data_IF_530749884198
#
_entry.id   IF_530749884198
#
_cell.length_a   1.000
_cell.length_b   1.000
_cell.length_c   1.000
_cell.angle_alpha   90.00
_cell.angle_beta   90.00
_cell.angle_gamma   90.00
#
_symmetry.space_group_name_H-M   'P 1'
#
loop_
_entity.id
_entity.type
_entity.pdbx_description
1 polymer ?
#
# COMPACT_ATOMS: atom_id res chain seq x y z
N UNK A 1 4.35 -20.70 -34.38
CA UNK A 1 5.00 -20.36 -34.02
C UNK A 1 4.93 -18.84 -34.05
N UNK A 2 5.67 -18.18 -33.14
CA UNK A 2 6.28 -16.76 -33.53
C UNK A 2 7.65 -16.59 -33.71
N UNK A 3 7.72 -15.65 -34.79
CA UNK A 3 8.53 -15.13 -35.58
C UNK A 3 9.75 -14.26 -34.33
N UNK A 4 10.81 -14.87 -34.33
CA UNK A 4 11.86 -13.87 -33.90
C UNK A 4 12.24 -12.80 -34.17
N UNK A 5 12.08 -11.08 -33.32
CA UNK A 5 12.56 -9.95 -34.32
C UNK A 5 13.98 -10.22 -33.85
N UNK A 6 14.46 -9.17 -34.80
CA UNK A 6 16.09 -9.43 -34.64
C UNK A 6 16.88 -8.56 -33.77
N UNK A 7 16.04 -8.40 -32.08
CA UNK A 7 16.15 -8.18 -30.93
C UNK A 7 16.83 -9.58 -30.22
N UNK A 8 17.83 -9.73 -29.43
CA UNK A 8 18.03 -10.93 -28.97
C UNK A 8 16.96 -11.24 -27.85
N UNK A 9 15.76 -12.08 -27.47
CA UNK A 9 15.43 -12.59 -26.72
C UNK A 9 13.94 -11.93 -27.07
N UNK A 10 13.44 -11.16 -27.81
CA UNK A 10 12.20 -10.66 -28.14
C UNK A 10 11.14 -11.62 -29.30
N UNK A 11 10.31 -12.23 -29.12
CA UNK A 11 9.08 -13.12 -29.91
C UNK A 11 7.98 -11.89 -30.67
N UNK A 12 7.47 -11.59 -31.43
CA UNK A 12 6.37 -11.09 -31.97
C UNK A 12 5.37 -11.54 -31.15
N UNK A 13 4.23 -11.46 -30.51
CA UNK A 13 2.77 -12.00 -30.09
C UNK A 13 2.15 -11.53 -31.53
N UNK A 14 1.84 -13.31 -32.45
CA UNK A 14 0.64 -12.93 -33.34
C UNK A 14 -0.43 -14.46 -32.39
N UNK A 15 -1.13 -13.73 -32.07
CA UNK A 15 -2.64 -14.35 -32.16
C UNK A 15 -3.95 -13.98 -31.76
N UNK A 16 -4.64 -14.14 -31.43
CA UNK A 16 -6.33 -13.46 -30.73
C UNK A 16 -6.00 -12.72 -29.50
N UNK A 17 -6.29 -11.50 -29.34
CA UNK A 17 -6.59 -11.08 -27.76
C UNK A 17 -7.91 -10.39 -27.57
N UNK A 18 -8.22 -10.69 -26.50
CA UNK A 18 -9.64 -10.76 -26.08
C UNK A 18 -10.08 -9.27 -25.67
N UNK A 19 -10.93 -8.24 -26.18
CA UNK A 19 -11.17 -6.83 -25.83
C UNK A 19 -12.17 -6.98 -25.24
N UNK A 20 -12.74 -6.58 -23.73
CA UNK A 20 -14.07 -6.13 -23.41
C UNK A 20 -14.52 -5.28 -23.23
N UNK A 21 -15.68 -4.39 -23.88
CA UNK A 21 -15.88 -3.34 -24.29
C UNK A 21 -16.97 -2.91 -23.14
N UNK A 22 -17.07 -2.01 -21.98
CA UNK A 22 -18.70 -1.48 -21.60
C UNK A 22 -19.14 -0.90 -22.25
N UNK A 23 -20.46 -0.98 -22.34
CA UNK A 23 -20.71 0.51 -23.25
C UNK A 23 -22.50 0.40 -22.65
N UNK A 24 -23.24 1.46 -23.38
CA UNK A 24 -24.41 2.17 -22.54
C UNK A 24 -25.45 1.12 -22.55
N UNK A 25 -25.66 0.10 -23.48
CA UNK A 25 -26.50 -0.91 -23.37
C UNK A 25 -26.06 -2.31 -22.97
N UNK A 26 -24.68 -2.27 -22.48
CA UNK A 26 -24.02 -3.76 -21.99
C UNK A 26 -22.59 -3.92 -22.13
N UNK A 27 -22.35 -5.45 -21.49
CA UNK A 27 -20.95 -5.39 -21.81
C UNK A 27 -20.61 -6.27 -23.44
N UNK A 28 -19.97 -5.98 -23.97
CA UNK A 28 -19.29 -6.46 -25.21
C UNK A 28 -17.99 -7.05 -25.24
N UNK A 29 -18.10 -8.08 -26.07
CA UNK A 29 -16.85 -9.29 -26.06
C UNK A 29 -16.24 -8.80 -27.55
N UNK A 30 -15.14 -8.82 -27.93
CA UNK A 30 -14.62 -8.60 -29.26
C UNK A 30 -12.82 -9.40 -29.34
N UNK A 31 -12.87 -9.97 -30.35
CA UNK A 31 -11.64 -10.48 -30.43
C UNK A 31 -10.89 -10.44 -32.12
N UNK A 32 -9.86 -9.55 -31.41
CA UNK A 32 -8.77 -8.86 -32.24
C UNK A 32 -7.67 -9.93 -32.70
N UNK A 33 -7.42 -9.92 -33.43
CA UNK A 33 -6.13 -10.62 -34.23
C UNK A 33 -5.23 -9.62 -34.47
N UNK A 34 -3.95 -10.19 -33.43
CA UNK A 34 -3.05 -9.55 -33.91
C UNK A 34 -1.45 -9.94 -34.29
N UNK A 35 -1.20 -9.39 -35.53
CA UNK A 35 -0.79 -9.82 -36.66
C UNK A 35 0.30 -8.68 -36.64
N UNK A 36 1.22 -8.04 -35.68
CA UNK A 36 2.41 -7.68 -35.63
C UNK A 36 2.76 -6.77 -34.34
N UNK A 37 3.43 -6.22 -34.10
CA UNK A 37 4.45 -5.28 -33.17
C UNK A 37 3.05 -4.29 -33.08
N UNK A 38 2.57 -3.74 -34.09
CA UNK A 38 1.81 -2.60 -33.97
C UNK A 38 0.71 -3.50 -35.11
N UNK A 39 -0.81 -3.42 -33.94
CA UNK A 39 -1.97 -3.66 -34.91
C UNK A 39 -2.99 -2.39 -34.42
N UNK A 40 -3.54 -2.29 -35.62
CA UNK A 40 -4.44 -1.03 -35.64
C UNK A 40 -6.15 -1.67 -35.63
N UNK A 41 -6.96 -1.95 -35.26
CA UNK A 41 -8.47 -2.64 -35.44
C UNK A 41 -9.19 -1.46 -34.88
N UNK A 42 -10.34 -1.10 -36.11
CA UNK A 42 -12.14 -0.68 -35.75
C UNK A 42 -13.01 -1.88 -34.82
N UNK A 43 -12.96 -1.00 -34.18
CA UNK A 43 -14.69 -1.74 -33.34
C UNK A 43 -15.81 -1.20 -33.13
N UNK A 44 -16.64 -1.68 -34.03
CA UNK A 44 -18.37 -1.13 -33.53
C UNK A 44 -18.84 -0.86 -32.65
N UNK A 45 -19.46 -0.37 -32.30
CA UNK A 45 -19.65 -0.14 -30.68
C UNK A 45 -21.15 -0.43 -31.11
N UNK A 46 -22.10 -1.55 -30.38
CA UNK A 46 -23.08 -1.41 -30.48
C UNK A 46 -24.33 -0.78 -29.44
N UNK A 47 -24.08 -0.03 -28.99
CA UNK A 47 -25.03 0.89 -28.04
C UNK A 47 -24.96 2.33 -28.57
N UNK A 48 -26.24 2.87 -28.78
CA UNK A 48 -25.95 4.52 -29.42
C UNK A 48 -25.49 5.72 -28.47
N UNK A 49 -25.13 6.38 -28.80
CA UNK A 49 -24.77 7.49 -28.23
C UNK A 49 -25.73 8.29 -27.34
N UNK A 50 -25.02 9.12 -25.69
CA UNK A 50 -25.68 9.34 -24.66
C UNK A 50 -26.77 10.27 -25.16
N UNK A 51 -28.10 10.19 -25.36
CA UNK A 51 -29.10 11.31 -25.06
C UNK A 51 -28.92 11.82 -23.46
N UNK A 52 -29.31 11.18 -22.46
CA UNK A 52 -29.39 11.13 -21.05
C UNK A 52 -28.47 11.00 -20.08
N UNK A 53 -28.61 12.35 -18.96
CA UNK A 53 -27.55 12.41 -17.97
C UNK A 53 -27.32 11.11 -16.97
N UNK A 54 -28.67 10.68 -16.93
CA UNK A 54 -28.81 9.23 -16.53
C UNK A 54 -29.96 8.13 -16.79
N UNK A 55 -29.21 7.20 -16.73
CA UNK A 55 -29.29 5.86 -17.56
C UNK A 55 -29.24 4.70 -16.35
N UNK A 56 -30.26 3.74 -16.82
CA UNK A 56 -29.49 2.39 -15.76
C UNK A 56 -29.29 2.05 -16.90
N UNK A 57 -27.82 1.13 -16.42
CA UNK A 57 -27.54 -0.09 -17.88
C UNK A 57 -27.10 -1.12 -17.07
N UNK A 58 -27.39 -2.30 -18.13
CA UNK A 58 -26.95 -3.67 -17.67
C UNK A 58 -25.33 -4.17 -17.92
N UNK A 59 -25.02 -4.43 -16.59
CA UNK A 59 -23.36 -5.10 -16.32
C UNK A 59 -23.67 -6.74 -16.66
N UNK A 60 -21.88 -6.77 -16.76
CA UNK A 60 -21.84 -8.17 -17.46
C UNK A 60 -22.98 -9.17 -16.42
N UNK A 61 -22.54 -8.98 -15.07
CA UNK A 61 -23.18 -9.87 -13.60
C UNK A 61 -25.01 -9.94 -14.37
N UNK A 62 -25.62 -9.21 -14.75
CA UNK A 62 -27.14 -9.16 -15.07
C UNK A 62 -27.31 -7.95 -13.99
N UNK A 63 -27.14 -7.10 -12.94
CA UNK A 63 -27.43 -6.23 -12.68
C UNK A 63 -27.57 -5.21 -13.35
N UNK A 64 -28.58 -4.11 -13.03
CA UNK A 64 -28.79 -2.69 -13.71
C UNK A 64 -28.26 -1.81 -12.76
N UNK A 65 -27.93 -0.79 -13.21
CA UNK A 65 -27.13 0.14 -12.03
C UNK A 65 -27.82 1.31 -12.82
N UNK A 66 -28.06 2.22 -12.02
CA UNK A 66 -28.21 3.82 -12.40
C UNK A 66 -26.93 4.32 -12.17
N UNK A 67 -26.55 4.92 -13.62
CA UNK A 67 -25.22 5.32 -13.55
C UNK A 67 -25.34 7.50 -13.91
N UNK A 68 -24.69 7.92 -12.83
CA UNK A 68 -24.68 9.29 -13.91
C UNK A 68 -23.85 9.60 -14.64
N UNK A 69 -23.76 10.30 -16.11
CA UNK A 69 -22.98 9.96 -17.00
C UNK A 69 -22.63 11.55 -17.70
N UNK A 70 -23.23 12.43 -16.39
CA UNK A 70 -22.68 13.83 -16.86
C UNK A 70 -21.15 13.89 -17.14
N UNK A 71 -20.25 12.99 -16.49
CA UNK A 71 -18.90 13.76 -16.88
C UNK A 71 -17.98 13.01 -18.43
N UNK A 72 -19.22 11.79 -18.84
CA UNK A 72 -19.30 10.71 -20.71
C UNK A 72 -18.93 11.88 -21.80
N UNK A 73 -18.56 12.27 -22.38
CA UNK A 73 -18.62 12.86 -23.68
C UNK A 73 -20.20 12.01 -24.31
N UNK A 74 -20.72 13.24 -24.93
CA UNK A 74 -22.00 12.73 -25.39
C UNK A 74 -22.25 12.01 -26.73
N UNK A 75 -21.01 11.99 -27.20
CA UNK A 75 -20.60 11.21 -28.90
C UNK A 75 -20.45 9.85 -28.58
N UNK A 76 -19.74 9.26 -27.41
CA UNK A 76 -18.89 8.24 -26.93
C UNK A 76 -20.15 7.27 -26.38
N UNK A 77 -20.62 5.98 -26.72
CA UNK A 77 -21.03 5.42 -26.07
C UNK A 77 -20.59 4.29 -24.59
N UNK A 78 -19.31 4.70 -25.02
CA UNK A 78 -17.91 3.58 -24.03
C UNK A 78 -17.49 4.13 -22.73
N UNK A 79 -18.29 2.90 -21.64
CA UNK A 79 -17.58 3.53 -20.23
C UNK A 79 -16.55 2.87 -20.18
N UNK A 80 -16.05 2.21 -19.86
CA UNK A 80 -14.57 1.58 -20.04
C UNK A 80 -13.94 0.42 -21.18
N UNK A 81 -13.08 -0.07 -21.02
CA UNK A 81 -12.11 -1.09 -21.62
C UNK A 81 -11.25 -1.63 -21.10
N UNK A 82 -11.58 -3.26 -21.02
CA UNK A 82 -10.87 -4.07 -20.45
C UNK A 82 -10.47 -4.73 -21.29
N UNK A 83 -8.56 -5.08 -21.42
CA UNK A 83 -8.06 -6.24 -22.79
C UNK A 83 -7.74 -7.43 -21.48
N UNK A 84 -8.03 -8.55 -22.57
CA UNK A 84 -8.05 -10.41 -21.90
C UNK A 84 -8.46 -10.41 -20.53
N UNK A 85 -9.83 -9.90 -19.87
CA UNK A 85 -10.36 -10.38 -18.83
C UNK A 85 -9.97 -11.57 -18.23
N UNK A 86 -9.90 -12.58 -18.89
CA UNK A 86 -9.86 -13.87 -18.63
C UNK A 86 -8.18 -14.53 -18.35
N UNK A 87 -7.50 -13.35 -18.63
CA UNK A 87 -5.77 -13.76 -18.29
C UNK A 87 -5.49 -14.81 -19.34
N UNK A 88 -5.76 -14.71 -20.41
CA UNK A 88 -5.54 -15.82 -20.91
C UNK A 88 -3.50 -15.75 -21.71
N UNK A 89 -3.18 -14.63 -21.41
CA UNK A 89 -1.86 -14.05 -21.74
C UNK A 89 -1.28 -13.61 -20.63
N UNK A 90 0.05 -13.79 -20.24
CA UNK A 90 1.21 -13.72 -19.56
C UNK A 90 1.51 -12.18 -19.90
N UNK A 91 1.20 -10.96 -19.54
CA UNK A 91 1.22 -9.53 -20.10
C UNK A 91 2.08 -8.60 -18.77
N UNK A 92 2.18 -7.71 -19.41
CA UNK A 92 1.84 -6.46 -18.89
C UNK A 92 1.14 -5.09 -19.39
N UNK A 93 -0.06 -4.64 -19.61
CA UNK A 93 -0.96 -3.89 -19.93
C UNK A 93 -0.70 -2.78 -19.48
N UNK A 94 -0.58 -1.68 -20.19
CA UNK A 94 -0.77 0.02 -20.26
C UNK A 94 -1.77 0.26 -21.33
N UNK A 95 -2.82 0.99 -20.55
CA UNK A 95 -4.48 1.08 -21.02
C UNK A 95 -4.32 2.74 -20.37
N UNK A 96 -4.75 3.31 -21.43
CA UNK A 96 -4.67 4.81 -21.52
C UNK A 96 -6.24 4.95 -21.54
N UNK A 97 -6.61 5.81 -20.15
CA UNK A 97 -8.50 5.69 -21.05
C UNK A 97 -8.90 7.21 -19.84
N UNK A 98 -9.76 8.11 -20.46
CA UNK A 98 -9.79 9.33 -19.26
C UNK A 98 -10.53 8.75 -18.04
N UNK A 99 -9.94 9.88 -16.86
CA UNK A 99 -10.08 9.24 -15.32
C UNK A 99 -11.64 8.47 -14.91
N UNK A 100 -12.74 9.49 -15.38
CA UNK A 100 -14.41 9.19 -15.00
C UNK A 100 -14.48 7.34 -15.41
N UNK A 101 -13.30 6.91 -16.61
CA UNK A 101 -13.56 5.62 -17.09
C UNK A 101 -13.08 4.43 -15.95
N UNK A 102 -12.10 4.72 -15.59
CA UNK A 102 -11.60 4.31 -14.06
C UNK A 102 -12.17 4.23 -13.19
N UNK A 103 -13.08 5.49 -12.65
CA UNK A 103 -13.97 5.75 -11.95
C UNK A 103 -14.81 4.86 -11.72
N UNK A 104 -16.15 4.56 -12.92
CA UNK A 104 -17.11 3.93 -13.13
C UNK A 104 -16.25 2.12 -13.17
N UNK A 105 -15.42 1.83 -13.66
CA UNK A 105 -14.56 0.14 -13.59
C UNK A 105 -14.77 0.05 -12.11
N UNK A 106 -14.16 1.06 -11.07
CA UNK A 106 -13.33 0.61 -10.28
C UNK A 106 -15.07 0.49 -8.97
N UNK A 107 -15.78 1.48 -9.20
CA UNK A 107 -17.41 1.16 -9.06
C UNK A 107 -18.71 0.36 -8.88
N UNK A 108 -18.36 -0.42 -10.71
CA UNK A 108 -19.46 -0.99 -11.03
C UNK A 108 -19.12 -2.31 -11.49
N UNK A 109 -17.64 -2.40 -11.59
CA UNK A 109 -16.97 -3.60 -12.26
C UNK A 109 -16.71 -4.79 -11.23
N UNK A 110 -16.99 -6.01 -10.93
CA UNK A 110 -17.12 -6.82 -10.02
C UNK A 110 -16.10 -8.07 -10.14
N UNK A 111 -15.12 -7.93 -11.25
CA UNK A 111 -13.82 -8.35 -11.25
C UNK A 111 -13.00 -7.74 -10.34
N UNK A 112 -12.11 -8.38 -9.62
CA UNK A 112 -11.05 -7.53 -8.57
C UNK A 112 -9.95 -7.61 -9.31
N UNK A 113 -9.69 -7.69 -10.70
CA UNK A 113 -8.45 -7.60 -11.29
C UNK A 113 -8.43 -6.47 -12.03
N UNK A 114 -9.61 -6.00 -12.67
CA UNK A 114 -10.00 -4.88 -13.47
C UNK A 114 -10.17 -3.64 -11.79
N UNK A 115 -10.59 -3.64 -10.79
CA UNK A 115 -10.93 -3.36 -9.67
C UNK A 115 -9.36 -2.41 -9.03
N UNK A 116 -8.19 -3.59 -9.53
CA UNK A 116 -6.90 -3.54 -8.83
C UNK A 116 -5.93 -2.70 -9.76
N UNK A 117 -6.49 -2.64 -11.17
CA UNK A 117 -5.83 -1.94 -12.30
C UNK A 117 -6.63 -0.78 -12.06
N UNK A 118 -7.94 -0.25 -12.26
CA UNK A 118 -8.40 0.85 -11.90
C UNK A 118 -7.97 1.72 -10.97
N UNK A 119 -7.74 1.01 -9.67
CA UNK A 119 -7.11 1.75 -8.46
C UNK A 119 -5.77 2.06 -8.70
N UNK A 120 -4.83 1.31 -9.69
CA UNK A 120 -3.13 1.83 -9.81
C UNK A 120 -3.41 2.90 -11.48
N UNK A 121 -4.68 2.94 -12.09
CA UNK A 121 -4.86 4.25 -13.14
C UNK A 121 -4.84 5.34 -12.25
N UNK A 122 -5.73 5.03 -11.17
CA UNK A 122 -5.78 6.39 -10.32
C UNK A 122 -5.07 6.97 -9.50
N UNK A 123 -4.36 6.43 -9.27
CA UNK A 123 -3.15 7.27 -8.57
C UNK A 123 -2.71 8.30 -9.44
N UNK A 124 -2.90 8.17 -10.73
CA UNK A 124 -2.35 8.99 -11.52
C UNK A 124 -3.39 10.27 -11.81
N UNK A 125 -4.67 10.51 -11.27
CA UNK A 125 -5.49 11.19 -11.49
C UNK A 125 -6.13 11.56 -10.20
N UNK A 126 -5.31 12.84 -9.88
CA UNK A 126 -5.82 13.13 -8.44
C UNK A 126 -7.05 14.44 -8.99
N UNK A 127 -8.04 13.96 -8.91
CA UNK A 127 -9.23 14.52 -8.67
C UNK A 127 -10.23 14.26 -7.58
N UNK A 128 -11.18 15.39 -7.30
CA UNK A 128 -12.15 15.06 -6.38
C UNK A 128 -13.24 13.73 -6.37
N UNK A 129 -13.74 13.53 -7.61
CA UNK A 129 -14.20 12.50 -8.49
C UNK A 129 -13.67 10.83 -8.22
N UNK A 130 -11.84 10.63 -8.40
CA UNK A 130 -10.98 9.74 -8.31
C UNK A 130 -11.05 9.47 -6.46
N UNK A 131 -11.05 10.42 -5.67
CA UNK A 131 -11.15 10.73 -4.04
C UNK A 131 -12.37 10.06 -3.83
N UNK A 132 -13.13 10.40 -4.05
CA UNK A 132 -14.96 10.10 -3.78
C UNK A 132 -14.92 8.68 -4.10
N UNK A 133 -14.44 8.12 -5.44
CA UNK A 133 -14.91 6.55 -5.68
C UNK A 133 -13.87 5.94 -5.23
N UNK A 134 -12.49 6.06 -4.64
CA UNK A 134 -12.05 5.27 -3.70
C UNK A 134 -12.38 5.20 -2.48
N UNK A 135 -13.22 6.57 -1.84
CA UNK A 135 -13.91 6.05 -0.67
C UNK A 135 -14.92 5.45 -0.56
N UNK A 136 -15.65 5.50 -1.50
CA UNK A 136 -16.66 4.54 -1.39
C UNK A 136 -16.63 3.31 -1.53
N UNK A 137 -15.15 3.01 -2.48
CA UNK A 137 -15.16 1.05 -2.02
C UNK A 137 -14.29 0.91 -1.37
N UNK A 138 -13.79 1.63 0.05
CA UNK A 138 -12.79 1.57 1.13
C UNK A 138 -14.56 1.18 1.88
N UNK A 139 -15.44 1.40 1.86
CA UNK A 139 -16.61 1.56 2.59
C UNK A 139 -17.76 0.31 2.25
N UNK A 140 -17.52 0.22 1.25
CA UNK A 140 -18.21 -1.30 0.51
C UNK A 140 -17.82 -2.59 1.00
N UNK A 141 -18.73 -3.27 2.05
CA UNK A 141 -18.51 -4.02 2.48
C UNK A 141 -18.89 -5.71 1.55
N UNK A 142 -18.94 -5.14 0.42
CA UNK A 142 -19.46 -6.32 -0.63
C UNK A 142 -18.32 -6.70 -2.18
N UNK A 143 -17.02 -5.51 -1.50
CA UNK A 143 -16.12 -5.20 -2.26
C UNK A 143 -14.94 -6.02 -1.52
N UNK A 144 -14.22 -6.65 -2.52
CA UNK A 144 -13.06 -7.75 -1.93
C UNK A 144 -12.00 -6.85 -1.00
N UNK A 145 -11.61 -7.82 0.08
CA UNK A 145 -10.81 -6.60 1.22
C UNK A 145 -9.33 -6.04 1.04
N UNK A 146 -8.74 -6.94 -0.06
CA UNK A 146 -7.59 -6.60 -1.11
C UNK A 146 -7.78 -5.42 -1.76
N UNK A 147 -8.68 -5.14 -2.15
CA UNK A 147 -9.14 -4.29 -3.07
C UNK A 147 -9.86 -2.96 -2.07
N UNK A 148 -10.49 -2.78 -1.27
CA UNK A 148 -10.71 -2.06 -0.14
C UNK A 148 -9.06 -1.46 0.51
N UNK A 149 -8.27 -2.22 1.11
CA UNK A 149 -6.61 -1.83 1.54
C UNK A 149 -6.04 -1.48 0.42
N UNK A 150 -5.82 -1.73 -1.24
CA UNK A 150 -5.22 -1.12 -2.24
C UNK A 150 -5.82 0.37 -2.17
N UNK A 151 -7.00 0.09 -2.03
CA UNK A 151 -7.86 1.65 -2.67
C UNK A 151 -7.67 2.36 -1.80
N UNK A 152 -7.46 1.89 -0.02
CA UNK A 152 -6.68 2.82 0.99
C UNK A 152 -5.13 3.63 0.53
N UNK A 153 -4.48 2.64 0.27
CA UNK A 153 -2.93 3.46 -0.06
C UNK A 153 -3.39 4.35 -1.22
N UNK A 154 -3.88 3.70 -2.21
CA UNK A 154 -4.40 4.87 -3.32
C UNK A 154 -4.85 5.68 -3.09
N UNK A 155 -5.95 6.01 -2.05
CA UNK A 155 -6.17 7.29 -1.61
C UNK A 155 -5.08 8.53 -1.16
N UNK A 156 -4.06 7.58 -0.17
CA UNK A 156 -3.16 8.76 0.46
C UNK A 156 -2.54 8.91 -1.12
N UNK A 157 -2.34 8.53 -1.46
CA UNK A 157 -1.31 8.71 -3.05
C UNK A 157 -1.64 10.14 -3.60
N UNK A 158 -3.38 10.00 -3.73
CA UNK A 158 -4.37 11.28 -4.87
C UNK A 158 -4.41 11.97 -3.58
N UNK A 159 -4.81 11.67 -2.28
CA UNK A 159 -4.70 13.07 -1.04
C UNK A 159 -3.50 13.71 -1.55
N UNK A 160 -2.46 12.92 -1.15
CA UNK A 160 -0.89 13.82 -1.21
C UNK A 160 -1.04 14.51 -2.18
N UNK A 161 -1.35 14.51 -3.69
CA UNK A 161 -1.01 15.48 -4.83
C UNK A 161 -2.17 16.37 -4.79
N UNK A 162 -3.40 16.21 -3.32
CA UNK A 162 -4.56 16.93 -3.94
C UNK A 162 -4.46 18.59 -2.85
N UNK A 163 -3.43 18.28 -1.96
CA UNK A 163 -3.13 18.93 -0.84
C UNK A 163 -3.11 20.36 -1.31
N UNK A 164 -2.97 21.01 -2.25
CA UNK A 164 -2.98 22.42 -2.34
C UNK A 164 -4.18 22.93 -2.75
N UNK A 165 -5.21 22.36 -3.52
CA UNK A 165 -6.36 22.26 -3.94
C UNK A 165 -7.25 21.74 -2.61
N UNK A 166 -7.23 20.68 -2.58
CA UNK A 166 -8.30 20.74 -1.09
C UNK A 166 -7.99 20.26 0.46
N UNK A 167 -8.63 21.70 1.30
CA UNK A 167 -8.12 21.04 2.70
C UNK A 167 -9.18 20.62 3.79
N UNK A 168 -9.87 19.14 3.79
CA UNK A 168 -10.11 18.78 4.30
C UNK A 168 -10.31 17.50 5.04
N UNK A 169 -10.79 17.60 6.02
CA UNK A 169 -10.14 15.99 7.37
C UNK A 169 -9.97 14.81 6.48
N UNK A 170 -9.23 14.28 7.18
CA UNK A 170 -8.86 13.12 6.46
C UNK A 170 -9.99 11.97 6.19
N UNK A 171 -10.33 11.46 4.48
CA UNK A 171 -11.72 10.84 4.75
C UNK A 171 -11.56 9.70 5.48
N UNK A 172 -10.47 9.29 5.19
CA UNK A 172 -9.66 7.51 5.89
C UNK A 172 -10.27 7.67 7.64
N UNK A 173 -9.87 8.70 8.35
CA UNK A 173 -10.02 8.89 8.99
C UNK A 173 -11.62 8.89 9.86
N UNK A 174 -12.56 9.83 8.92
CA UNK A 174 -13.93 9.26 9.55
C UNK A 174 -14.51 8.03 9.10
N UNK A 175 -13.86 7.27 8.44
CA UNK A 175 -14.24 5.75 7.83
C UNK A 175 -13.77 4.94 9.06
N UNK A 176 -12.49 5.35 9.84
CA UNK A 176 -12.55 4.58 10.55
C UNK A 176 -13.29 4.48 11.66
N UNK A 177 -13.16 5.77 12.20
CA UNK A 177 -14.11 6.05 13.27
C UNK A 177 -15.34 5.60 12.96
N UNK A 178 -16.19 5.79 11.89
CA UNK A 178 -17.35 5.10 11.51
C UNK A 178 -17.77 3.15 11.78
N UNK A 179 -16.32 3.00 11.38
CA UNK A 179 -16.29 1.21 11.33
C UNK A 179 -16.05 0.84 12.76
N UNK A 180 -15.00 1.81 13.25
CA UNK A 180 -14.28 0.84 14.48
C UNK A 180 -14.71 1.53 15.47
N UNK A 181 -15.06 3.05 15.88
CA UNK A 181 -15.25 3.93 16.53
C UNK A 181 -16.57 3.19 17.62
N UNK A 182 -16.80 3.58 19.02
CA UNK A 182 -17.56 3.46 20.08
C UNK A 182 -19.09 3.51 19.46
N UNK A 183 -20.35 3.34 19.51
CA UNK A 183 -21.29 3.65 19.62
C UNK A 183 -21.43 4.81 20.57
N UNK A 184 -20.89 5.06 22.11
CA UNK A 184 -21.33 6.18 22.86
C UNK A 184 -20.29 7.28 22.70
N UNK A 185 -19.09 6.73 22.04
CA UNK A 185 -18.12 7.48 22.20
C UNK A 185 -17.58 7.77 20.66
N UNK A 186 -17.49 8.01 19.32
CA UNK A 186 -16.80 7.72 18.22
C UNK A 186 -15.37 7.94 18.06
N UNK A 187 -14.86 8.83 19.10
CA UNK A 187 -13.25 9.20 19.21
C UNK A 187 -12.17 7.85 20.25
N UNK A 188 -13.02 7.26 20.72
CA UNK A 188 -12.66 5.74 21.38
C UNK A 188 -12.99 4.89 20.66
N UNK A 189 -11.82 4.17 20.46
CA UNK A 189 -11.96 2.78 19.53
C UNK A 189 -13.18 1.40 20.41
N UNK A 190 -13.71 0.86 19.72
CA UNK A 190 -14.22 -0.21 20.38
C UNK A 190 -13.18 -1.42 20.92
N UNK A 191 -13.60 -2.28 21.63
CA UNK A 191 -13.16 -3.52 21.87
C UNK A 191 -12.62 -4.09 20.92
N UNK A 192 -11.23 -4.87 20.39
CA UNK A 192 -10.94 -5.77 19.76
C UNK A 192 -11.82 -7.22 19.15
N UNK A 193 -12.11 -7.08 18.00
CA UNK A 193 -12.68 -8.48 17.16
C UNK A 193 -12.15 -9.09 16.21
N UNK A 194 -11.38 -9.65 16.28
CA UNK A 194 -11.06 -10.19 14.89
C UNK A 194 -11.51 -11.40 14.68
N UNK A 195 -13.10 -11.83 14.52
CA UNK A 195 -13.59 -12.95 13.65
C UNK A 195 -14.17 -12.58 12.71
N UNK A 196 -14.46 -11.18 12.40
CA UNK A 196 -14.00 -10.62 10.70
C UNK A 196 -13.24 -10.49 10.21
N UNK A 197 -12.42 -11.90 9.26
CA UNK A 197 -10.99 -11.21 8.83
C UNK A 197 -11.30 -10.01 7.87
N UNK A 198 -12.53 -9.31 7.14
CA UNK A 198 -12.72 -8.53 6.28
C UNK A 198 -12.04 -7.36 7.12
N UNK A 199 -13.19 -6.83 7.99
CA UNK A 199 -12.84 -5.75 9.06
C UNK A 199 -11.08 -6.11 9.76
N UNK A 200 -10.71 -7.06 9.90
CA UNK A 200 -9.45 -7.37 10.49
C UNK A 200 -8.09 -6.97 9.93
N UNK A 201 -8.54 -7.29 8.30
CA UNK A 201 -7.23 -6.59 7.40
C UNK A 201 -7.48 -5.01 7.05
N UNK A 202 -9.08 -4.32 7.02
CA UNK A 202 -9.11 -3.37 6.75
C UNK A 202 -8.70 -2.21 7.87
N UNK A 203 -8.78 -2.73 9.31
CA UNK A 203 -8.27 -2.26 10.51
C UNK A 203 -7.09 -2.12 11.01
N UNK A 204 -6.08 -3.20 9.97
CA UNK A 204 -4.67 -2.75 10.02
C UNK A 204 -4.16 -2.19 8.86
N UNK A 205 -5.14 -1.95 7.78
CA UNK A 205 -4.26 -1.36 6.47
C UNK A 205 -4.45 0.24 6.92
N UNK A 206 -5.68 0.34 7.14
CA UNK A 206 -6.53 2.18 7.42
C UNK A 206 -4.64 2.95 7.98
N UNK A 207 -4.69 2.02 9.09
CA UNK A 207 -3.50 3.60 10.10
C UNK A 207 -2.30 3.74 9.36
N UNK A 208 -2.16 2.27 8.35
CA UNK A 208 -0.62 2.53 7.55
C UNK A 208 -0.68 3.20 6.59
N UNK A 209 -1.79 3.60 5.80
CA UNK A 209 -2.08 4.38 4.78
C UNK A 209 -2.83 5.47 5.08
N UNK A 210 -2.94 5.80 6.53
CA UNK A 210 -3.18 7.14 7.10
C UNK A 210 -1.69 7.66 6.97
N UNK A 211 -0.82 6.93 7.68
CA UNK A 211 0.60 7.39 8.28
C UNK A 211 1.53 7.64 7.12
N UNK A 212 1.12 7.52 5.56
CA UNK A 212 1.36 7.92 4.45
C UNK A 212 0.94 9.50 3.98
N UNK A 213 0.03 9.71 4.44
CA UNK A 213 -0.42 11.46 4.25
C UNK A 213 0.36 12.84 5.12
N UNK A 214 0.42 13.18 3.91
CA UNK A 214 1.59 14.52 3.86
C UNK A 214 0.70 15.47 3.67
N UNK A 215 0.96 16.80 3.99
CA UNK A 215 0.86 18.21 3.89
C UNK A 215 2.08 19.17 2.80
N UNK A 216 1.18 19.92 2.94
CA UNK A 216 1.72 20.77 1.66
C UNK A 216 3.28 21.26 1.65
N UNK A 217 3.66 20.92 3.35
CA UNK A 217 5.23 20.67 3.30
C UNK A 217 6.09 19.51 3.20
N UNK A 218 5.25 18.28 2.74
CA UNK A 218 5.29 17.31 2.71
C UNK A 218 5.87 16.80 4.37
N UNK A 219 5.14 16.97 5.43
CA UNK A 219 5.37 16.47 6.60
C UNK A 219 4.10 15.69 6.81
N UNK A 220 3.70 14.25 7.68
CA UNK A 220 2.68 14.05 8.53
C UNK A 220 2.02 14.90 8.95
N UNK A 221 0.74 15.07 9.02
CA UNK A 221 -0.55 16.07 9.38
C UNK A 221 -0.31 15.20 11.30
N UNK A 222 -0.23 16.58 12.11
CA UNK A 222 -0.14 16.38 13.43
C UNK A 222 -1.07 15.23 13.99
N UNK A 223 -2.64 15.76 13.66
CA UNK A 223 -3.67 14.78 14.10
C UNK A 223 -3.51 12.73 13.16
N UNK A 224 -3.27 12.29 12.67
CA UNK A 224 -3.00 11.46 12.06
C UNK A 224 -2.08 10.80 12.90
N UNK A 225 -0.48 11.78 13.63
CA UNK A 225 0.24 11.07 14.54
C UNK A 225 -0.27 10.79 15.99
N UNK A 226 -1.25 11.98 16.40
CA UNK A 226 -2.12 11.74 17.23
C UNK A 226 -2.80 10.68 17.47
N UNK A 227 -3.67 10.28 16.19
CA UNK A 227 -4.81 9.13 16.22
C UNK A 227 -4.32 7.85 16.28
N UNK A 228 -3.04 7.64 15.85
CA UNK A 228 -2.01 6.59 15.70
C UNK A 228 -1.70 6.18 17.03
N UNK A 229 -0.99 7.22 17.66
CA UNK A 229 -1.05 7.29 19.15
C UNK A 229 -2.19 6.80 20.21
N UNK A 230 -3.35 7.17 19.94
CA UNK A 230 -4.54 7.05 20.29
C UNK A 230 -4.93 5.39 20.05
N UNK A 231 -4.82 4.68 19.11
CA UNK A 231 -4.92 3.43 19.02
C UNK A 231 -3.68 2.65 19.55
N UNK A 232 -2.95 2.94 20.14
CA UNK A 232 -1.98 2.15 21.28
C UNK A 232 -2.51 2.46 22.29
N UNK A 233 -2.95 3.57 23.02
CA UNK A 233 -3.22 3.97 24.17
C UNK A 233 -4.72 3.06 24.43
N UNK A 234 -5.22 2.91 23.48
CA UNK A 234 -6.79 2.22 23.74
C UNK A 234 -7.40 0.90 22.91
N UNK A 235 -5.80 0.29 22.82
CA UNK A 235 -6.01 -1.43 22.24
C UNK A 235 -6.34 -2.00 23.38
N UNK A 236 -7.36 -2.58 23.44
CA UNK A 236 -7.89 -3.85 24.22
C UNK A 236 -8.24 -4.69 23.29
N UNK A 237 -7.39 -5.72 23.82
CA UNK A 237 -7.22 -6.78 23.28
C UNK A 237 -8.47 -7.91 24.19
N UNK A 238 -8.77 -7.74 25.84
CA UNK A 238 -8.91 -8.54 26.56
C UNK A 238 -10.14 -9.73 26.33
N UNK A 239 -11.15 -9.06 25.31
CA UNK A 239 -12.14 -9.85 25.04
C UNK A 239 -12.15 -10.61 24.05
N UNK A 240 -10.70 -10.46 22.68
CA UNK A 240 -10.96 -11.09 21.71
C UNK A 240 -10.28 -12.59 21.97
N UNK A 241 -10.82 -13.22 21.29
CA UNK A 241 -9.77 -14.56 21.08
C UNK A 241 -8.84 -14.97 20.33
N UNK A 242 -8.80 -13.28 19.64
CA UNK A 242 -7.39 -14.20 18.81
C UNK A 242 -6.29 -13.10 19.52
N UNK A 243 -5.03 -13.21 18.73
CA UNK A 243 -4.05 -12.56 19.21
C UNK A 243 -3.79 -11.05 18.77
N UNK A 244 -3.61 -10.19 19.01
CA UNK A 244 -3.37 -8.88 18.12
C UNK A 244 -1.93 -8.01 17.96
N UNK A 245 -1.09 -9.52 17.73
CA UNK A 245 0.57 -9.14 17.49
C UNK A 245 0.94 -8.53 16.19
N UNK A 246 0.36 -9.18 15.09
CA UNK A 246 -0.12 -8.39 13.65
C UNK A 246 -0.35 -7.35 13.24
N UNK A 247 -1.26 -6.62 14.07
CA UNK A 247 -2.62 -5.78 14.56
C UNK A 247 -0.93 -4.32 15.30
N UNK A 248 -0.71 -4.79 16.74
CA UNK A 248 0.39 -4.24 16.59
C UNK A 248 1.07 -3.73 15.99
N UNK A 249 1.89 -4.79 15.34
CA UNK A 249 3.15 -4.90 14.42
C UNK A 249 2.74 -3.83 13.46
N UNK A 250 1.39 -3.68 12.76
CA UNK A 250 1.21 -3.25 11.83
C UNK A 250 0.87 -1.26 12.27
N UNK A 251 0.68 -1.32 13.56
CA UNK A 251 0.49 0.08 14.15
C UNK A 251 1.96 0.74 14.49
N UNK A 252 2.98 0.21 14.52
CA UNK A 252 4.45 0.25 14.65
C UNK A 252 4.41 0.66 13.30
N UNK A 253 4.73 0.26 11.97
CA UNK A 253 4.92 0.62 10.57
C UNK A 253 4.38 1.65 10.65
N UNK A 254 2.97 1.28 10.94
CA UNK A 254 2.14 3.25 10.72
C UNK A 254 2.79 4.59 11.45
N UNK A 255 3.38 3.85 12.24
CA UNK A 255 4.34 5.33 13.38
C UNK A 255 5.54 5.11 12.76
N UNK A 256 6.41 4.76 11.97
CA UNK A 256 7.67 4.73 11.16
C UNK A 256 7.22 5.32 10.15
N UNK A 257 5.85 4.84 9.42
CA UNK A 257 5.78 5.47 8.07
C UNK A 257 4.88 7.42 8.50
N UNK A 258 4.85 7.44 9.35
CA UNK A 258 4.70 8.66 9.60
C UNK A 258 5.64 9.62 10.03
N UNK A 259 7.07 9.25 10.38
CA UNK A 259 8.08 10.07 10.25
C UNK A 259 8.50 10.41 8.66
N UNK A 260 8.89 11.64 8.95
CA UNK A 260 9.61 12.47 7.74
C UNK A 260 10.83 12.95 7.95
N UNK A 261 11.35 12.63 6.72
CA UNK A 261 13.11 13.15 7.10
C UNK A 261 13.36 14.81 6.99
N UNK A 262 14.04 14.72 8.22
CA UNK A 262 14.83 16.42 8.56
C UNK A 262 15.67 16.87 7.86
N UNK A 263 15.41 17.23 6.19
CA UNK A 263 16.44 17.88 5.46
C UNK A 263 17.20 18.96 5.66
N UNK A 264 17.10 19.30 7.00
CA UNK A 264 18.52 20.54 7.41
C UNK A 264 18.97 19.96 8.18
N UNK A 265 19.09 18.74 8.97
CA UNK A 265 20.41 17.42 9.70
C UNK A 265 20.50 16.79 8.44
N UNK A 266 20.22 16.49 7.78
CA UNK A 266 21.17 15.95 6.87
C UNK A 266 22.23 16.65 5.88
N UNK A 267 21.97 17.54 5.94
CA UNK A 267 22.69 18.29 4.95
C UNK A 267 23.73 19.24 5.72
N UNK A 268 23.82 19.41 7.01
CA UNK A 268 24.51 20.24 7.69
C UNK A 268 25.34 19.30 8.94
N UNK A 269 25.60 18.24 8.67
CA UNK A 269 26.38 17.30 9.75
C UNK A 269 26.10 17.77 11.09
N UNK A 270 25.49 18.12 11.73
CA UNK A 270 24.79 18.47 13.00
C UNK A 270 24.61 16.91 13.70
N UNK A 271 25.30 16.89 14.82
CA UNK A 271 25.31 15.57 15.69
C UNK A 271 24.21 15.76 16.44
N UNK A 272 23.19 14.54 16.00
CA UNK A 272 21.81 14.23 16.10
C UNK A 272 21.63 13.40 17.44
N UNK A 273 21.57 14.08 18.09
CA UNK A 273 20.90 13.84 19.59
C UNK A 273 19.46 13.90 19.91
N UNK A 274 19.33 12.92 21.03
CA UNK A 274 17.78 12.59 20.72
C UNK A 274 17.21 14.00 21.63
N UNK A 275 17.70 14.75 22.40
CA UNK A 275 17.19 16.18 22.65
C UNK A 275 17.10 17.27 21.58
N UNK A 276 17.43 16.89 20.60
CA UNK A 276 17.02 17.74 19.02
C UNK A 276 15.67 17.50 18.37
N UNK A 277 14.83 15.78 19.28
CA UNK A 277 13.59 15.27 18.51
C UNK A 277 12.54 16.20 18.56
N UNK A 278 11.88 16.38 17.74
CA UNK A 278 10.74 17.24 17.76
C UNK A 278 9.43 16.49 18.84
N UNK A 279 8.77 17.02 19.89
CA UNK A 279 7.86 16.67 20.55
C UNK A 279 7.11 14.94 20.08
N UNK A 280 6.34 15.18 18.67
CA UNK A 280 5.91 14.25 18.17
C UNK A 280 6.59 12.94 17.71
N UNK A 281 8.03 12.88 17.42
CA UNK A 281 8.95 12.30 16.98
C UNK A 281 9.34 11.55 18.50
N UNK A 282 9.48 12.18 19.33
CA UNK A 282 9.97 11.82 20.67
C UNK A 282 8.81 10.66 20.71
N UNK A 283 7.41 10.73 21.11
CA UNK A 283 6.20 10.01 21.10
C UNK A 283 6.53 9.23 20.83
N UNK A 284 6.19 9.13 19.38
CA UNK A 284 7.04 8.10 18.55
C UNK A 284 8.12 6.83 18.85
N UNK A 285 9.15 7.42 19.20
CA UNK A 285 9.94 6.59 19.74
C UNK A 285 9.72 5.99 21.46
N UNK A 286 9.15 6.72 22.25
CA UNK A 286 8.79 5.99 23.49
C UNK A 286 7.81 4.89 23.21
N UNK A 287 6.77 5.18 22.34
CA UNK A 287 6.09 4.05 21.80
C UNK A 287 6.70 2.36 21.31
N UNK A 288 7.23 2.62 20.10
CA UNK A 288 8.17 1.88 19.84
C UNK A 288 9.52 1.26 21.06
N UNK A 289 9.72 2.33 21.36
CA UNK A 289 10.45 1.35 22.64
C UNK A 289 9.48 0.70 23.85
N UNK A 290 8.72 1.17 24.56
CA UNK A 290 8.01 0.74 24.93
C UNK A 290 7.22 -0.44 24.56
N UNK A 291 7.19 -0.56 22.95
CA UNK A 291 6.45 -1.90 22.22
C UNK A 291 7.69 -3.44 22.61
N UNK A 292 9.16 -2.54 22.52
CA UNK A 292 10.18 -3.64 22.30
C UNK A 292 10.42 -4.58 23.30
N UNK A 293 10.56 -3.00 24.36
CA UNK A 293 10.41 -3.63 26.37
C UNK A 293 9.25 -4.27 26.42
N UNK A 294 8.08 -4.51 25.83
CA UNK A 294 7.19 -5.45 26.26
C UNK A 294 7.26 -6.46 25.68
N UNK A 295 7.88 -6.85 24.24
CA UNK A 295 8.36 -8.08 23.87
C UNK A 295 9.42 -8.84 24.63
N UNK A 296 10.19 -8.37 25.58
CA UNK A 296 11.30 -8.90 26.26
C UNK A 296 10.69 -9.45 27.57
N UNK A 297 9.47 -9.18 27.72
CA UNK A 297 8.87 -9.45 28.96
C UNK A 297 7.34 -10.28 28.97
N UNK A 298 7.08 -10.28 27.77
CA UNK A 298 5.95 -10.56 26.77
C UNK A 298 5.80 -11.19 25.48
N UNK A 299 6.66 -11.92 25.11
CA UNK A 299 6.95 -12.58 23.68
C UNK A 299 5.52 -12.73 22.80
N UNK A 300 5.44 -12.26 21.78
CA UNK A 300 4.41 -12.77 20.72
C UNK A 300 4.31 -13.86 20.07
N UNK A 301 4.04 -14.14 18.94
CA UNK A 301 3.98 -15.14 18.16
C UNK A 301 5.30 -14.73 17.40
N UNK A 302 6.12 -15.11 17.27
CA UNK A 302 7.29 -14.82 16.16
C UNK A 302 7.98 -13.78 16.53
N UNK A 303 7.93 -13.14 17.50
CA UNK A 303 8.38 -11.69 17.60
C UNK A 303 7.96 -10.44 16.60
N UNK A 304 6.74 -10.90 16.14
CA UNK A 304 6.34 -9.98 14.86
C UNK A 304 6.29 -8.67 15.17
N UNK A 305 6.43 -7.88 16.55
CA UNK A 305 6.55 -6.59 16.54
C UNK A 305 7.52 -5.96 17.07
N UNK A 306 8.75 -6.86 17.43
CA UNK A 306 10.26 -6.93 17.35
C UNK A 306 10.48 -6.68 16.18
N UNK A 307 10.13 -7.56 14.75
CA UNK A 307 10.50 -7.18 13.65
C UNK A 307 9.89 -6.03 13.18
N UNK A 308 8.63 -5.73 13.54
CA UNK A 308 8.21 -4.18 13.16
C UNK A 308 9.04 -2.94 14.13
N UNK A 309 9.42 -2.89 15.02
CA UNK A 309 9.82 -2.09 15.70
C UNK A 309 11.40 -1.49 14.91
N UNK A 310 12.11 -2.95 14.80
CA UNK A 310 13.81 -3.14 14.08
C UNK A 310 13.25 -1.93 12.63
N UNK A 311 12.24 -2.14 11.99
CA UNK A 311 12.23 -1.40 10.62
C UNK A 311 11.71 -0.10 10.61
N UNK A 312 11.23 0.39 11.92
CA UNK A 312 10.74 1.32 12.11
C UNK A 312 12.20 2.58 13.05
N UNK A 313 12.62 1.68 13.79
CA UNK A 313 13.90 1.94 14.27
C UNK A 313 14.91 2.44 13.19
N UNK A 314 15.27 1.78 12.31
CA UNK A 314 16.19 2.24 10.64
C UNK A 314 15.89 3.03 10.12
N UNK A 315 14.37 3.37 10.09
CA UNK A 315 13.53 4.37 9.57
C UNK A 315 13.77 5.72 9.88
N UNK A 316 14.12 5.84 11.34
CA UNK A 316 14.39 6.56 12.21
C UNK A 316 15.65 7.21 12.07
N UNK A 317 16.66 6.43 11.78
CA UNK A 317 18.40 6.32 11.53
C UNK A 317 18.44 6.99 10.28
N UNK A 318 17.89 6.43 9.20
CA UNK A 318 17.66 7.04 7.93
C UNK A 318 17.00 8.53 7.94
N UNK A 319 16.12 8.85 8.55
CA UNK A 319 15.45 10.43 8.23
C UNK A 319 15.94 11.50 8.97
N UNK A 320 17.35 11.28 9.71
CA UNK A 320 18.16 11.85 10.97
C UNK A 320 17.80 12.17 11.75
N UNK A 321 16.70 11.58 12.62
CA UNK A 321 15.74 11.74 13.49
C UNK A 321 16.70 10.68 14.88
N UNK A 322 17.45 9.69 14.53
CA UNK A 322 18.29 9.40 15.35
C UNK A 322 19.81 9.44 14.56
N UNK A 323 20.75 8.71 15.87
CA UNK A 323 22.30 8.75 14.81
C UNK A 323 22.18 6.86 14.50
N UNK A 324 22.82 6.97 13.13
CA UNK A 324 23.15 5.96 12.27
C UNK A 324 23.75 4.95 13.35
N UNK A 325 23.69 4.09 13.90
CA UNK A 325 24.59 3.27 14.80
C UNK A 325 24.20 1.62 14.64
N UNK A 326 24.82 0.71 14.28
CA UNK A 326 24.57 -0.40 13.79
C UNK A 326 24.72 -1.64 14.78
N UNK A 327 25.21 -1.09 16.22
CA UNK A 327 24.88 -2.00 17.45
C UNK A 327 23.83 -2.21 17.81
N UNK A 328 22.94 -2.06 18.11
CA UNK A 328 21.30 -2.70 17.82
C UNK A 328 20.82 -3.62 17.17
N UNK A 329 21.28 -3.56 15.50
CA UNK A 329 20.63 -4.55 14.88
C UNK A 329 21.90 -5.74 14.93
N UNK A 330 23.24 -5.43 15.37
CA UNK A 330 24.26 -6.66 15.37
C UNK A 330 23.71 -7.57 16.56
N UNK A 331 23.05 -6.78 17.59
CA UNK A 331 22.78 -7.43 18.71
C UNK A 331 21.56 -8.68 18.55
N UNK A 332 20.80 -8.02 17.61
CA UNK A 332 19.45 -8.77 17.18
C UNK A 332 20.14 -10.05 16.27
N UNK A 333 20.67 -9.30 15.49
CA UNK A 333 21.03 -10.69 14.31
C UNK A 333 21.81 -12.04 14.70
N UNK A 334 22.40 -11.33 16.05
CA UNK A 334 23.10 -12.51 16.96
C UNK A 334 22.58 -14.13 17.08
N UNK A 335 23.44 -14.90 17.06
CA UNK A 335 23.12 -16.57 17.31
C UNK A 335 22.37 -16.45 18.13
N UNK A 336 21.08 -17.15 18.60
CA UNK A 336 20.01 -17.54 19.63
C UNK A 336 19.03 -17.08 19.77
N UNK A 337 18.57 -15.87 18.58
CA UNK A 337 17.41 -14.89 19.03
C UNK A 337 17.03 -15.75 17.41
N UNK A 338 15.65 -15.15 17.42
CA UNK A 338 14.61 -16.20 16.73
C UNK A 338 14.99 -15.72 15.20
N UNK A 339 15.13 -17.14 14.45
CA UNK A 339 15.40 -16.72 12.97
C UNK A 339 15.46 -15.48 11.98
N UNK A 340 13.56 -15.15 12.03
CA UNK A 340 13.23 -14.21 11.94
C UNK A 340 13.44 -12.70 12.08
N UNK A 341 13.68 -12.58 13.27
CA UNK A 341 14.34 -11.35 14.17
C UNK A 341 16.03 -10.88 13.53
N UNK A 342 16.88 -11.99 13.42
CA UNK A 342 17.63 -11.96 13.10
C UNK A 342 17.80 -11.98 11.23
N UNK A 343 17.13 -12.21 10.57
CA UNK A 343 17.03 -11.82 9.17
C UNK A 343 16.47 -10.10 8.68
N UNK A 344 15.57 -10.08 9.73
CA UNK A 344 15.03 -8.72 9.90
C UNK A 344 15.93 -7.56 10.40
N UNK A 345 16.50 -8.17 11.69
CA UNK A 345 17.92 -7.26 11.67
C UNK A 345 18.98 -7.12 10.65
N UNK A 346 19.38 -8.47 10.34
CA UNK A 346 20.25 -8.23 8.93
C UNK A 346 20.06 -7.63 7.75
N UNK A 347 18.69 -7.36 7.29
CA UNK A 347 18.03 -6.71 6.32
C UNK A 347 18.28 -5.08 6.89
N UNK A 348 18.05 -4.69 8.05
CA UNK A 348 18.57 -3.31 8.89
C UNK A 348 19.81 -3.06 7.88
N UNK A 349 20.71 -4.10 8.28
CA UNK A 349 22.14 -4.37 8.40
C UNK A 349 23.02 -3.93 7.19
N UNK A 350 22.43 -4.43 6.25
CA UNK A 350 22.40 -4.21 4.80
C UNK A 350 21.85 -2.87 4.31
N UNK A 351 21.04 -2.47 4.67
CA UNK A 351 20.49 -1.04 4.31
C UNK A 351 20.90 0.10 5.14
N UNK A 352 21.77 -0.76 6.09
CA UNK A 352 22.59 0.28 7.29
C UNK A 352 24.33 0.49 6.18
N UNK A 353 24.94 -0.36 5.39
CA UNK A 353 26.15 -0.94 5.20
C UNK A 353 25.91 0.06 3.78
N UNK A 354 24.54 -0.14 2.92
CA UNK A 354 24.57 1.07 1.63
C UNK A 354 24.30 2.35 1.64
N UNK A 355 24.12 2.67 2.73
CA UNK A 355 24.36 4.29 3.13
C UNK A 355 24.51 5.01 4.19
N UNK A 356 25.26 4.56 5.07
CA UNK A 356 26.20 4.86 6.51
C UNK A 356 27.27 4.14 6.92
N UNK A 357 27.12 2.94 6.64
CA UNK A 357 28.37 1.49 6.78
C UNK A 357 29.34 1.88 6.43
N UNK A 358 30.85 1.29 6.72
CA UNK A 358 31.93 1.08 6.28
C UNK A 358 32.46 -0.40 5.74
N UNK A 359 33.26 -0.60 5.10
CA UNK A 359 34.34 -1.57 4.72
C UNK A 359 33.97 -2.60 6.11
N UNK A 360 34.46 -1.86 7.19
CA UNK A 360 34.38 -3.14 8.32
C UNK A 360 33.11 -3.67 8.77
N UNK A 361 31.82 -3.29 8.17
CA UNK A 361 30.47 -3.50 8.36
C UNK A 361 30.34 -4.57 7.33
N UNK A 362 30.82 -4.10 6.08
CA UNK A 362 30.29 -5.21 5.49
C UNK A 362 31.08 -6.31 5.27
N UNK A 363 32.14 -6.19 5.52
CA UNK A 363 33.52 -7.81 6.18
C UNK A 363 32.72 -8.41 7.28
N UNK A 364 31.93 -7.97 8.27
CA UNK A 364 30.88 -8.41 9.27
C UNK A 364 30.14 -9.42 8.56
N UNK A 365 29.44 -8.28 7.30
CA UNK A 365 27.71 -9.38 7.14
C UNK A 365 28.54 -10.60 5.87
N UNK A 366 29.90 -10.47 5.35
CA UNK A 366 30.24 -11.61 4.54
C UNK A 366 30.66 -12.95 5.61
N UNK A 367 31.68 -12.11 6.98
CA UNK A 367 31.80 -13.30 7.77
C UNK A 367 29.75 -13.99 8.31
N UNK A 368 29.28 -13.29 8.49
CA UNK A 368 27.98 -14.33 9.09
C UNK A 368 28.08 -14.66 7.61
N UNK A 369 27.51 -14.70 6.54
CA UNK A 369 27.25 -15.17 5.14
C UNK A 369 27.59 -16.25 5.47
N UNK A 370 28.78 -16.23 5.85
CA UNK A 370 29.99 -17.92 5.56
C UNK A 370 29.58 -18.76 6.97
N UNK A 371 30.08 -18.07 8.08
CA UNK A 371 30.46 -18.93 9.35
C UNK A 371 29.11 -18.80 9.81
N UNK A 372 27.74 -18.36 10.04
CA UNK A 372 26.76 -18.14 11.16
C UNK A 372 26.17 -20.04 10.97
N UNK A 373 26.20 -20.51 12.18
CA UNK A 373 25.49 -21.92 12.43
C UNK A 373 24.22 -22.18 11.56
N UNK A 374 23.38 -20.85 11.59
CA UNK A 374 21.99 -21.38 10.98
C UNK A 374 21.85 -21.20 9.45
N UNK A 375 22.20 -22.68 8.73
CA UNK A 375 22.36 -22.22 7.01
C UNK A 375 21.15 -21.48 6.26
N UNK A 376 19.51 -20.98 7.14
CA UNK A 376 18.89 -20.13 6.61
C UNK A 376 18.84 -18.64 7.24
N UNK A 377 19.68 -18.61 8.10
CA UNK A 377 20.14 -17.12 7.70
C UNK A 377 21.31 -16.82 6.90
N UNK A 378 22.17 -17.79 6.54
CA UNK A 378 23.54 -17.54 5.53
C UNK A 378 22.61 -17.24 4.33
N UNK A 379 22.04 -18.06 3.98
CA UNK A 379 21.48 -18.42 2.83
C UNK A 379 19.99 -17.00 2.28
N UNK A 380 19.80 -16.64 3.67
CA UNK A 380 18.53 -15.33 3.54
C UNK A 380 19.67 -13.83 3.53
N UNK A 381 20.94 -14.08 4.47
CA UNK A 381 21.72 -12.91 4.23
C UNK A 381 22.03 -13.00 2.89
N UNK A 382 22.71 -13.80 1.69
CA UNK A 382 23.54 -13.36 0.78
C UNK A 382 21.96 -13.25 -0.07
N UNK A 383 20.67 -13.72 0.13
CA UNK A 383 19.92 -12.71 -0.98
C UNK A 383 20.12 -11.24 -0.60
N UNK A 384 19.50 -11.18 0.64
CA UNK A 384 19.17 -9.59 0.82
C UNK A 384 20.46 -8.78 0.62
N UNK A 385 22.01 -9.43 0.18
CA UNK A 385 22.73 -8.58 -0.11
C UNK A 385 22.45 -8.39 -1.99
N UNK A 386 22.05 -9.89 -2.47
CA UNK A 386 22.21 -9.72 -3.84
C UNK A 386 20.96 -9.07 -4.21
N UNK A 387 19.84 -8.65 -3.46
CA UNK A 387 18.84 -8.05 -3.53
C UNK A 387 19.15 -6.45 -3.58
N UNK A 388 19.51 -6.05 -2.12
CA UNK A 388 20.19 -4.64 -2.08
C UNK A 388 21.65 -4.31 -2.12
N UNK A 389 22.22 -4.80 -3.09
CA UNK A 389 23.93 -4.59 -3.21
C UNK A 389 24.46 -3.30 -2.52
N UNK A 390 25.21 -3.43 -1.50
CA UNK A 390 25.97 -2.03 -0.40
C UNK A 390 26.54 -1.26 -1.54
#
# INVERSE_FOLDING_TARGET
RQDATQQRGIRKYVGPLLVTIQELDGTFKHTLQIEGTVAKADITCHSKSRRNKKKKIPLCTGEEVDMDLSAMDADSPVLWIRLDPEMTLLRCTVIEQPDYQWQYQLRHERDVTAQLEAITALEHFSTPASRLALTDTIENDQVYVQVRCRAAHCLTKVANAMVSNWAGPPAMLAIFRKLYGSFSCPKIIRQNNFQNLQHYFLQKTIPVAMAGLRNSHGICPQEVIQFLLDLFKYNDNSKNRFSDNYYRASLIEALGASVTPVISVIQQGTEITAESLSVDTRLVLEEITRNLNLEKLLPCYKLTVTQACLRAIRKLQKYGHLPSIPTLFRTYAAYGQFVEVRLTALEMLVDFTGLDGKWSDLEYLLDMAEEDPDPGVRSGLVRLLCDNPP
#
